data_IF_854962618039
#
_entry.id   IF_854962618039
#
_cell.length_a   1.000
_cell.length_b   1.000
_cell.length_c   1.000
_cell.angle_alpha   90.00
_cell.angle_beta   90.00
_cell.angle_gamma   90.00
#
_symmetry.space_group_name_H-M   'P 1'
#
loop_
_entity.id
_entity.type
_entity.pdbx_description
1 polymer ?
#
# COMPACT_ATOMS: atom_id res chain seq x y z
N UNK A 1 13.18 31.56 31.97
CA UNK A 1 11.92 30.39 32.42
C UNK A 1 11.08 30.45 31.66
N UNK A 2 9.94 31.26 31.52
CA UNK A 2 8.68 31.74 31.22
C UNK A 2 8.69 30.94 29.71
N UNK A 3 9.73 31.86 29.03
CA UNK A 3 10.05 31.97 27.70
C UNK A 3 10.44 30.69 26.81
N UNK A 4 11.35 29.92 27.63
CA UNK A 4 11.43 28.49 27.13
C UNK A 4 10.32 27.67 27.38
N UNK A 5 9.94 27.81 28.85
CA UNK A 5 8.28 27.05 28.32
C UNK A 5 7.18 27.45 27.40
N UNK A 6 7.33 28.77 27.01
CA UNK A 6 6.37 28.66 25.37
C UNK A 6 7.22 28.18 24.53
N UNK A 7 8.00 28.22 24.36
CA UNK A 7 8.81 27.51 23.58
C UNK A 7 8.33 26.00 22.84
N UNK A 8 8.69 25.47 24.82
CA UNK A 8 8.24 24.17 24.60
C UNK A 8 6.83 23.74 24.20
N UNK A 9 5.61 24.35 24.60
CA UNK A 9 4.34 24.72 24.57
C UNK A 9 3.91 24.72 23.03
N UNK A 10 4.60 25.56 22.24
CA UNK A 10 4.25 25.99 20.53
C UNK A 10 5.10 24.89 20.26
N UNK A 11 6.35 24.51 20.22
CA UNK A 11 6.95 23.01 19.90
C UNK A 11 5.52 21.58 19.88
N UNK A 12 5.39 21.68 21.22
CA UNK A 12 4.13 20.33 20.81
C UNK A 12 3.02 20.58 20.66
N UNK A 13 2.16 21.83 20.65
CA UNK A 13 1.09 22.25 19.70
C UNK A 13 1.51 21.91 17.64
N UNK A 14 2.42 22.37 17.71
CA UNK A 14 2.75 22.34 16.50
C UNK A 14 3.17 21.00 15.83
N UNK A 15 3.59 20.02 16.68
CA UNK A 15 3.82 18.89 16.74
C UNK A 15 3.08 17.96 16.14
N UNK A 16 1.96 18.47 17.37
CA UNK A 16 0.43 17.42 17.74
C UNK A 16 -0.35 17.94 16.61
N UNK A 17 -0.23 19.09 15.79
CA UNK A 17 -0.99 19.92 14.70
C UNK A 17 -0.41 18.80 13.78
N UNK A 18 1.36 18.75 13.22
CA UNK A 18 1.55 17.97 12.17
C UNK A 18 0.76 16.75 12.21
N UNK A 19 0.96 16.14 13.21
CA UNK A 19 0.57 14.44 13.62
C UNK A 19 -0.77 14.20 13.51
N UNK A 20 -2.11 15.30 13.73
CA UNK A 20 -2.93 15.06 13.62
C UNK A 20 -3.62 15.52 12.36
N UNK A 21 -2.31 16.25 11.42
CA UNK A 21 -3.10 16.63 10.18
C UNK A 21 -2.08 15.28 9.21
N UNK A 22 -1.12 14.55 8.98
CA UNK A 22 -0.84 13.37 9.02
C UNK A 22 -1.76 12.21 9.26
N UNK A 23 -2.51 12.01 10.49
CA UNK A 23 -3.52 11.10 10.50
C UNK A 23 -4.80 11.12 9.85
N UNK A 24 -4.93 13.00 9.56
CA UNK A 24 -5.97 13.24 9.05
C UNK A 24 -6.51 12.68 7.31
N UNK A 25 -4.78 13.44 6.98
CA UNK A 25 -4.71 12.55 5.49
C UNK A 25 -4.40 11.54 4.97
N UNK A 26 -4.17 10.96 5.72
CA UNK A 26 -3.56 9.56 5.19
C UNK A 26 -4.04 7.91 5.88
N UNK A 27 -4.67 8.54 6.66
CA UNK A 27 -4.97 7.35 7.79
C UNK A 27 -6.64 7.48 8.19
N UNK A 28 -7.16 8.57 8.21
CA UNK A 28 -8.68 8.82 8.14
C UNK A 28 -9.64 8.43 7.37
N UNK A 29 -10.83 7.82 7.91
CA UNK A 29 -11.72 6.94 7.08
C UNK A 29 -12.45 8.50 6.07
N UNK A 30 -12.00 9.76 6.41
CA UNK A 30 -12.93 10.68 5.66
C UNK A 30 -12.53 10.92 4.32
N UNK A 31 -11.00 10.66 3.84
CA UNK A 31 -10.31 11.13 2.79
C UNK A 31 -9.87 10.15 1.73
N UNK A 32 -10.81 8.86 2.31
CA UNK A 32 -9.99 7.90 1.05
C UNK A 32 -11.69 7.04 1.10
N UNK A 33 -12.12 7.46 -0.54
CA UNK A 33 -13.17 6.27 -0.47
C UNK A 33 -12.31 5.44 -1.44
N UNK A 34 -12.38 4.11 -1.00
CA UNK A 34 -12.27 3.10 -2.11
C UNK A 34 -13.28 3.02 -2.70
N UNK A 35 -12.58 2.77 -4.27
CA UNK A 35 -12.84 2.35 -5.81
C UNK A 35 -13.90 1.50 -5.56
N UNK A 36 -15.83 1.17 -5.76
CA UNK A 36 -16.71 0.35 -6.25
C UNK A 36 -16.36 -1.00 -7.14
N UNK A 37 -15.54 -0.76 -7.72
CA UNK A 37 -15.09 -2.04 -8.77
C UNK A 37 -14.08 -3.08 -7.76
N UNK A 38 -13.69 -2.46 -6.80
CA UNK A 38 -12.32 -3.23 -6.14
C UNK A 38 -13.33 -3.95 -5.45
N UNK A 39 -13.12 -5.86 -5.38
CA UNK A 39 -13.53 -6.58 -4.89
C UNK A 39 -13.16 -6.16 -3.26
N UNK A 40 -14.63 -7.43 -2.51
CA UNK A 40 -14.67 -7.14 -1.17
C UNK A 40 -13.22 -7.95 -0.28
N UNK A 41 -13.35 -7.40 0.81
CA UNK A 41 -12.29 -8.05 1.49
C UNK A 41 -13.03 -9.07 2.34
N UNK A 42 -12.64 -10.65 1.75
CA UNK A 42 -12.95 -11.96 2.68
C UNK A 42 -12.72 -11.70 4.14
N UNK A 43 -13.38 -12.29 5.04
CA UNK A 43 -13.61 -12.14 6.42
C UNK A 43 -12.54 -13.35 7.02
N UNK A 44 -10.74 -13.34 6.67
CA UNK A 44 -10.43 -14.26 6.95
C UNK A 44 -8.68 -13.89 7.16
N UNK A 45 -8.31 -14.45 8.12
CA UNK A 45 -6.59 -13.91 7.59
C UNK A 45 -6.28 -13.64 6.09
N UNK A 46 -5.55 -12.99 5.90
CA UNK A 46 -4.84 -12.09 4.76
C UNK A 46 -3.19 -12.60 5.22
N UNK A 47 -2.16 -12.62 4.00
CA UNK A 47 -0.99 -12.83 3.74
C UNK A 47 -0.42 -11.27 3.02
N UNK A 48 0.32 -10.75 3.69
CA UNK A 48 0.71 -9.54 2.52
C UNK A 48 2.46 -9.59 2.69
N UNK A 49 2.89 -9.65 1.37
CA UNK A 49 4.31 -9.05 1.45
C UNK A 49 4.26 -7.91 0.92
N UNK A 50 5.50 -7.03 1.98
CA UNK A 50 5.59 -5.65 1.91
C UNK A 50 7.26 -5.78 1.96
N UNK A 51 7.83 -4.57 1.09
CA UNK A 51 9.18 -4.36 0.71
C UNK A 51 9.66 -2.91 1.04
N UNK A 52 8.76 -1.96 1.33
CA UNK A 52 8.58 -0.66 1.72
C UNK A 52 8.74 -0.43 3.28
N UNK A 53 7.55 0.95 3.34
CA UNK A 53 7.90 1.36 4.39
C UNK A 53 7.36 0.36 5.68
N UNK A 54 6.03 -0.08 5.35
CA UNK A 54 5.59 -1.62 6.51
C UNK A 54 6.66 -2.09 6.51
N UNK A 55 8.20 -1.90 6.55
CA UNK A 55 8.89 -3.06 7.26
C UNK A 55 9.25 -2.55 8.77
N UNK A 56 8.77 -1.06 8.53
CA UNK A 56 9.35 -0.41 9.87
C UNK A 56 8.37 -0.93 10.90
N UNK A 57 8.67 -1.09 12.42
CA UNK A 57 7.68 -1.66 13.14
C UNK A 57 6.98 -0.59 13.84
N UNK A 58 7.21 0.80 13.90
CA UNK A 58 6.51 1.93 14.36
C UNK A 58 5.09 2.16 13.02
N UNK A 59 5.71 1.74 11.22
CA UNK A 59 4.90 2.35 10.62
C UNK A 59 3.39 1.25 10.67
N UNK A 60 4.00 0.09 11.12
CA UNK A 60 2.97 -0.69 10.99
C UNK A 60 2.05 -0.12 12.81
N UNK A 61 2.46 -0.29 13.56
CA UNK A 61 2.30 0.23 14.46
C UNK A 61 0.54 1.38 14.18
N UNK A 62 1.16 2.43 13.33
CA UNK A 62 0.28 3.48 12.97
C UNK A 62 -0.48 3.08 12.20
N UNK A 63 -0.20 2.17 11.23
CA UNK A 63 -1.48 1.93 10.04
C UNK A 63 -2.35 0.72 10.81
N UNK A 64 -1.54 -0.32 11.09
CA UNK A 64 -2.35 -1.41 11.20
C UNK A 64 -3.11 -1.56 12.88
N UNK A 65 -2.96 -1.00 13.53
CA UNK A 65 -3.08 -0.37 14.75
C UNK A 65 -2.14 -1.25 15.98
N UNK A 66 -1.73 -2.58 14.96
CA UNK A 66 -0.77 -3.65 15.99
C UNK A 66 0.46 -3.71 14.73
N UNK A 67 1.98 -4.38 16.24
CA UNK A 67 3.05 -3.99 15.19
C UNK A 67 3.02 -5.47 14.43
N UNK A 68 1.77 -6.16 14.56
CA UNK A 68 1.71 -8.03 13.41
C UNK A 68 2.80 -8.75 14.34
N UNK A 69 3.19 -9.63 13.32
CA UNK A 69 4.09 -10.76 13.86
C UNK A 69 4.44 -10.82 12.16
N UNK A 70 5.87 -10.25 11.78
CA UNK A 70 6.04 -10.16 10.86
C UNK A 70 7.28 -11.44 10.15
N UNK A 71 7.16 -11.84 9.17
CA UNK A 71 8.06 -13.16 9.38
C UNK A 71 8.87 -12.34 7.48
N UNK A 72 10.44 -13.19 7.46
CA UNK A 72 11.26 -12.74 6.56
C UNK A 72 10.77 -13.72 5.55
N UNK A 73 10.37 -12.88 4.34
CA UNK A 73 10.10 -13.09 2.82
C UNK A 73 10.98 -12.71 2.13
N UNK A 74 10.98 -13.75 0.75
CA UNK A 74 12.01 -13.16 -0.38
C UNK A 74 10.62 -13.65 -1.94
N UNK A 75 10.53 -12.67 -2.54
CA UNK A 75 9.95 -12.36 -3.91
C UNK A 75 10.71 -12.53 -4.70
N UNK A 76 10.64 -13.58 -5.92
CA UNK A 76 11.64 -14.19 -6.82
C UNK A 76 10.84 -13.05 -8.33
N UNK A 77 11.99 -13.18 -9.60
CA UNK A 77 11.48 -12.64 -10.47
C UNK A 77 11.34 -11.28 -10.74
N UNK A 78 11.69 -10.69 -9.52
CA UNK A 78 11.41 -9.12 -9.51
C UNK A 78 12.64 -8.41 -9.09
N UNK A 79 12.18 -7.22 -9.75
CA UNK A 79 13.66 -5.76 -9.22
C UNK A 79 12.43 -5.20 -8.58
N UNK A 80 13.36 -4.59 -7.76
CA UNK A 80 12.82 -3.06 -6.35
C UNK A 80 13.33 -1.69 -7.19
N UNK A 81 12.47 -0.84 -8.21
CA UNK A 81 13.35 0.24 -7.99
C UNK A 81 12.56 1.34 -7.45
N UNK A 82 13.30 1.54 -6.69
CA UNK A 82 12.97 2.99 -5.31
C UNK A 82 11.47 2.39 -4.80
N UNK A 83 10.53 2.51 -4.78
CA UNK A 83 9.27 2.59 -4.59
C UNK A 83 8.17 1.53 -5.02
N UNK A 84 8.93 1.00 -6.63
CA UNK A 84 8.34 0.42 -7.43
C UNK A 84 8.91 -1.41 -7.59
N UNK A 85 7.73 -2.25 -7.64
CA UNK A 85 8.50 -3.34 -8.20
C UNK A 85 8.01 -3.76 -10.03
N UNK A 86 9.15 -3.91 -10.78
CA UNK A 86 8.85 -4.64 -12.01
C UNK A 86 9.16 -6.20 -12.07
N UNK A 87 9.12 -6.73 -12.92
CA UNK A 87 9.25 -8.33 -13.18
C UNK A 87 10.77 -8.22 -13.94
N UNK A 88 11.20 -9.28 -13.16
CA UNK A 88 13.04 -9.15 -13.64
C UNK A 88 14.11 -10.65 -13.19
N UNK A 89 13.85 -11.58 -14.21
CA UNK A 89 14.02 -12.87 -14.04
C UNK A 89 15.27 -13.29 -13.52
N UNK A 90 15.67 -13.96 -12.50
CA UNK A 90 16.84 -14.27 -11.68
C UNK A 90 17.06 -12.95 -10.77
N UNK A 91 16.27 -11.77 -10.26
CA UNK A 91 16.63 -11.64 -9.49
C UNK A 91 15.19 -11.34 -8.22
N UNK A 92 15.96 -11.05 -6.95
CA UNK A 92 14.89 -11.11 -5.85
C UNK A 92 14.80 -9.82 -5.21
N UNK A 93 13.67 -10.13 -4.72
CA UNK A 93 13.25 -9.37 -3.63
C UNK A 93 12.76 -9.90 -2.32
N UNK A 94 13.75 -8.72 -0.87
CA UNK A 94 13.80 -9.06 0.28
C UNK A 94 12.63 -8.17 0.96
N UNK A 95 11.67 -8.84 1.55
CA UNK A 95 10.25 -8.28 2.32
C UNK A 95 9.99 -8.81 3.83
N UNK A 96 9.36 -8.51 4.01
CA UNK A 96 8.07 -9.11 5.26
C UNK A 96 6.85 -9.27 4.94
N UNK A 97 6.53 -10.96 5.40
CA UNK A 97 5.29 -11.23 5.39
C UNK A 97 4.66 -10.56 6.48
N UNK A 98 3.24 -10.52 6.28
CA UNK A 98 2.61 -9.89 7.50
C UNK A 98 1.59 -11.00 7.31
N UNK A 99 0.98 -11.19 8.70
CA UNK A 99 -0.23 -11.85 8.71
C UNK A 99 -1.30 -10.91 9.34
N UNK A 100 -2.28 -10.37 8.27
CA UNK A 100 -3.53 -9.35 9.09
C UNK A 100 -5.07 -9.68 8.99
N UNK A 101 -5.82 -9.27 9.68
CA UNK A 101 -7.28 -9.57 9.36
C UNK A 101 -7.91 -8.66 8.33
N UNK A 102 -8.62 -8.80 8.03
CA UNK A 102 -9.75 -8.12 7.12
C UNK A 102 -9.64 -6.95 7.49
N UNK A 103 -9.62 -5.74 8.85
CA UNK A 103 -9.91 -4.98 9.12
C UNK A 103 -8.56 -4.04 8.89
N UNK A 104 -7.08 -4.69 9.48
CA UNK A 104 -5.89 -4.45 9.01
C UNK A 104 -5.46 -4.25 7.45
N UNK A 105 -6.18 -5.28 6.44
CA UNK A 105 -6.05 -4.88 5.48
C UNK A 105 -6.26 -4.16 4.95
N UNK A 106 -8.27 -3.92 5.07
CA UNK A 106 -8.63 -2.44 5.05
C UNK A 106 -7.79 -1.09 5.38
N UNK A 107 -7.32 -1.27 6.33
CA UNK A 107 -6.59 0.20 6.42
C UNK A 107 -5.51 0.29 5.85
N UNK A 108 -4.67 -1.15 5.49
CA UNK A 108 -3.63 -1.07 4.00
C UNK A 108 -3.90 -0.53 3.18
N UNK A 109 -5.37 -0.95 2.66
CA UNK A 109 -5.79 -0.56 1.29
C UNK A 109 -5.62 1.08 1.32
N UNK A 110 -6.13 1.53 2.53
CA UNK A 110 -6.40 3.06 3.06
C UNK A 110 -4.91 3.91 3.21
N UNK A 111 -3.84 3.46 3.63
CA UNK A 111 -2.67 3.99 3.64
C UNK A 111 -1.73 3.66 2.34
N UNK A 112 -2.51 2.37 1.31
CA UNK A 112 -1.49 2.70 0.04
C UNK A 112 -2.54 3.35 -0.88
N UNK A 113 -3.40 3.19 -0.23
CA UNK A 113 -4.53 4.25 -2.16
C UNK A 113 -4.81 3.30 -2.89
N UNK A 114 -5.42 2.03 -1.95
CA UNK A 114 -5.80 1.37 -3.22
C UNK A 114 -6.73 1.52 -4.29
N UNK A 115 -6.36 1.24 -5.45
CA UNK A 115 -7.03 2.26 -6.87
C UNK A 115 -7.05 3.48 -7.30
N UNK A 116 -6.14 3.70 -6.55
CA UNK A 116 -5.55 5.62 -7.26
C UNK A 116 -3.74 5.47 -7.17
N UNK A 117 -3.48 4.78 -6.26
CA UNK A 117 -1.68 4.64 -6.65
C UNK A 117 -1.27 3.64 -6.71
N UNK A 118 -1.99 2.71 -6.35
CA UNK A 118 -0.92 0.66 -6.33
C UNK A 118 -2.84 0.20 -6.06
N UNK A 119 -2.20 -0.98 -6.85
CA UNK A 119 -2.94 -2.12 -7.33
C UNK A 119 -3.21 -3.40 -6.26
N UNK A 120 -3.48 -4.32 -6.04
CA UNK A 120 -3.42 -5.42 -4.80
C UNK A 120 -3.33 -6.44 -6.27
N UNK A 121 -2.08 -7.06 -6.20
CA UNK A 121 -2.17 -8.49 -7.24
C UNK A 121 -1.32 -9.60 -6.27
N UNK A 122 -2.06 -10.92 -6.47
CA UNK A 122 -1.92 -11.85 -5.56
C UNK A 122 -0.56 -12.89 -6.06
N UNK A 123 0.94 -12.66 -5.14
CA UNK A 123 2.27 -13.20 -5.80
C UNK A 123 2.45 -14.69 -4.70
N UNK A 124 2.92 -15.40 -5.51
CA UNK A 124 3.61 -16.92 -5.14
C UNK A 124 5.11 -15.86 -4.72
N UNK A 125 5.55 -16.61 -3.40
CA UNK A 125 6.81 -16.25 -3.12
C UNK A 125 7.20 -17.26 -2.95
N UNK A 126 9.12 -17.42 -2.72
CA UNK A 126 9.82 -18.32 -2.36
C UNK A 126 9.88 -20.01 -1.98
N UNK A 127 9.21 -19.73 -1.06
CA UNK A 127 8.36 -20.29 -0.17
C UNK A 127 7.24 -21.44 -0.61
N UNK A 128 6.40 -20.83 -1.59
CA UNK A 128 5.41 -21.02 -2.69
C UNK A 128 3.85 -20.50 -1.85
N UNK A 129 4.20 -19.86 -0.20
CA UNK A 129 3.24 -18.90 0.14
C UNK A 129 2.55 -18.01 -0.76
N UNK A 130 1.01 -18.18 -1.09
CA UNK A 130 0.36 -16.74 -1.35
C UNK A 130 0.20 -15.63 -1.02
N UNK A 131 0.79 -14.13 -1.19
CA UNK A 131 0.47 -12.81 -0.51
C UNK A 131 0.41 -12.33 -1.58
N UNK A 132 -0.67 -11.34 -1.36
CA UNK A 132 -0.96 -9.63 -1.44
C UNK A 132 0.10 -8.90 -1.49
N UNK A 133 0.40 -7.99 -2.63
CA UNK A 133 1.49 -7.42 -2.80
C UNK A 133 0.78 -6.15 -3.43
N UNK A 134 1.41 -4.82 -2.76
CA UNK A 134 0.98 -3.39 -3.40
C UNK A 134 2.17 -3.20 -4.77
N UNK A 135 1.41 -2.86 -5.70
CA UNK A 135 2.28 -2.58 -7.20
C UNK A 135 1.68 -1.08 -7.44
N UNK A 136 2.50 0.03 -7.80
CA UNK A 136 2.10 1.06 -7.96
C UNK A 136 1.84 0.81 -9.52
N UNK A 137 0.48 1.68 -9.68
CA UNK A 137 -0.46 2.07 -10.90
C UNK A 137 0.45 2.18 -11.34
N UNK A 138 0.57 1.97 -13.36
CA UNK A 138 1.51 2.78 -13.98
C UNK A 138 0.64 3.99 -14.47
N UNK A 139 1.60 5.20 -14.34
CA UNK A 139 1.51 6.85 -14.67
C UNK A 139 0.49 6.69 -16.18
N UNK A 140 0.42 5.48 -16.88
CA UNK A 140 -0.14 5.68 -18.28
C UNK A 140 -1.63 5.20 -18.43
N UNK A 141 -2.37 5.10 -17.44
CA UNK A 141 -3.57 4.88 -17.27
C UNK A 141 -4.82 5.41 -17.47
N UNK A 142 -4.59 6.93 -17.88
CA UNK A 142 -5.03 8.10 -18.62
C UNK A 142 -5.37 7.56 -19.91
N UNK A 143 -4.98 7.36 -20.93
CA UNK A 143 -4.22 7.23 -22.04
C UNK A 143 -5.20 5.85 -22.21
N UNK A 144 -5.56 5.12 -22.17
CA UNK A 144 -6.11 3.83 -22.88
C UNK A 144 -7.64 3.69 -23.14
N UNK A 145 -8.31 4.41 -23.63
CA UNK A 145 -9.47 4.12 -24.79
C UNK A 145 -8.79 2.84 -25.33
N UNK A 146 -9.75 1.93 -25.39
CA UNK A 146 -9.22 0.75 -26.16
C UNK A 146 -9.54 1.08 -27.51
N UNK A 147 -8.98 1.05 -28.24
CA UNK A 147 -9.41 1.20 -29.85
C UNK A 147 -10.29 0.37 -30.04
N UNK A 148 -11.64 0.78 -29.82
CA UNK A 148 -12.68 -0.13 -30.46
C UNK A 148 -11.77 -0.64 -31.78
N UNK A 149 -11.24 -1.73 -32.36
CA UNK A 149 -11.28 -2.67 -33.21
C UNK A 149 -12.97 -2.88 -33.76
N UNK A 150 -13.03 -1.69 -34.55
CA UNK A 150 -14.52 -1.73 -35.33
C UNK A 150 -14.12 -2.43 -36.80
N UNK A 151 -14.21 -3.91 -37.12
CA UNK A 151 -13.98 -3.87 -38.72
C UNK A 151 -14.95 -2.99 -39.68
N UNK A 152 -13.77 -2.09 -40.12
CA UNK A 152 -14.56 -1.11 -41.21
C UNK A 152 -15.00 -2.07 -42.40
N UNK A 153 -16.29 -2.82 -42.36
CA UNK A 153 -16.47 -3.57 -43.86
C UNK A 153 -16.75 -2.49 -44.97
N UNK A 154 -16.05 -3.33 -45.61
CA UNK A 154 -16.04 -2.57 -47.27
C UNK A 154 -17.39 -3.45 -47.82
N UNK A 155 -18.43 -2.78 -48.10
CA UNK A 155 -18.95 -3.29 -48.41
C UNK A 155 -19.12 -3.03 -50.16
N UNK A 156 -19.39 -3.79 -50.87
CA UNK A 156 -18.40 -3.20 -52.17
C UNK A 156 -19.47 -1.92 -53.32
#
# INVERSE_FOLDING_TARGET
>A
MVWLKRLFVIAGVGLLSLAGWLWLTMLSPWFYDRPEDLADIEQRPHQVFVYGTLRYAPIRLVVMGSFGVPEKATLEDYQRDGLDLSPQPGSDVEGLLLHVDADELARLDRYERLGIRYERMEITLRDGTRAWVYLRLPVLENTFVPDADLPIALVP
#
